data_IF_164197738363
#
_entry.id   IF_164197738363
#
_cell.length_a   1.000
_cell.length_b   1.000
_cell.length_c   1.000
_cell.angle_alpha   90.00
_cell.angle_beta   90.00
_cell.angle_gamma   90.00
#
_symmetry.space_group_name_H-M   'P 1'
#
loop_
_entity.id
_entity.type
_entity.pdbx_description
1 polymer ?
#
# COMPACT_ATOMS: atom_id res chain seq x y z
N UNK A 1 -16.29 -25.92 13.87
CA UNK A 1 -15.53 -24.43 13.53
C UNK A 1 -15.62 -24.00 11.92
N UNK A 2 -15.45 -22.54 11.61
CA UNK A 2 -15.95 -21.82 10.57
C UNK A 2 -14.33 -22.31 9.30
N UNK A 3 -14.72 -22.07 8.47
CA UNK A 3 -13.32 -22.06 7.24
C UNK A 3 -13.32 -20.79 7.75
N UNK A 4 -11.71 -20.39 6.85
CA UNK A 4 -11.12 -19.60 6.94
C UNK A 4 -10.78 -19.22 5.52
N UNK A 5 -10.57 -18.05 4.65
CA UNK A 5 -9.88 -17.54 3.43
C UNK A 5 -8.54 -17.24 4.01
N UNK A 6 -7.68 -18.42 3.63
CA UNK A 6 -5.76 -18.37 4.49
C UNK A 6 -4.89 -17.90 2.67
N UNK A 7 -4.11 -16.36 3.56
CA UNK A 7 -3.05 -16.76 2.64
C UNK A 7 -1.65 -16.68 3.61
N UNK A 8 -1.25 -17.62 2.30
CA UNK A 8 0.05 -18.23 2.63
C UNK A 8 1.77 -16.95 2.21
N UNK A 9 1.90 -16.23 3.66
CA UNK A 9 2.91 -15.60 2.96
C UNK A 9 4.27 -15.56 3.60
N UNK A 10 5.57 -15.81 2.91
CA UNK A 10 6.29 -16.12 2.91
C UNK A 10 7.54 -14.94 3.08
N UNK A 11 6.37 -13.43 2.99
CA UNK A 11 7.17 -12.12 3.33
C UNK A 11 6.70 -11.65 4.56
N UNK A 12 6.07 -12.33 5.33
CA UNK A 12 5.66 -11.88 6.69
C UNK A 12 5.90 -12.40 8.34
N UNK A 13 6.40 -11.66 8.92
CA UNK A 13 6.99 -12.41 9.96
C UNK A 13 6.08 -12.49 11.18
N UNK A 14 4.29 -12.12 10.76
CA UNK A 14 3.59 -12.71 11.93
C UNK A 14 2.38 -13.36 10.97
N UNK A 15 1.57 -13.94 11.94
CA UNK A 15 0.14 -14.57 11.91
C UNK A 15 -0.73 -13.61 12.05
N UNK A 16 -1.28 -13.38 10.99
CA UNK A 16 -2.95 -12.01 11.40
C UNK A 16 -4.14 -12.90 11.38
N UNK A 17 -5.06 -12.20 12.02
CA UNK A 17 -6.70 -12.54 11.49
C UNK A 17 -7.38 -11.02 11.16
N UNK A 18 -8.41 -11.27 10.33
CA UNK A 18 -9.23 -10.02 10.00
C UNK A 18 -10.11 -9.57 11.16
N UNK A 19 -9.70 -8.29 11.33
CA UNK A 19 -11.05 -7.74 12.64
C UNK A 19 -12.14 -8.24 12.06
N UNK A 20 -13.04 -8.48 10.92
CA UNK A 20 -14.64 -9.03 10.52
C UNK A 20 -14.69 -10.20 10.98
N UNK A 21 -13.50 -10.88 10.35
CA UNK A 21 -13.40 -13.07 10.48
C UNK A 21 -13.93 -12.91 12.13
N UNK A 22 -13.25 -12.07 13.12
CA UNK A 22 -12.54 -12.32 14.41
C UNK A 22 -14.24 -11.98 14.80
N UNK A 23 -15.07 -11.00 14.44
CA UNK A 23 -15.75 -10.40 14.88
C UNK A 23 -17.24 -11.03 14.41
N UNK A 24 -17.13 -11.76 13.54
CA UNK A 24 -18.54 -12.53 12.86
C UNK A 24 -18.67 -13.75 13.43
N UNK A 25 -17.05 -14.21 13.97
CA UNK A 25 -17.15 -15.48 14.53
C UNK A 25 -17.16 -15.12 16.39
N UNK A 26 -17.34 -14.24 16.83
CA UNK A 26 -16.99 -13.78 18.32
C UNK A 26 -16.08 -14.43 19.28
N UNK A 27 -14.79 -14.21 17.92
CA UNK A 27 -13.38 -15.12 18.98
C UNK A 27 -13.40 -14.07 20.12
N UNK A 28 -12.94 -14.73 21.26
CA UNK A 28 -12.59 -13.18 22.06
C UNK A 28 -10.55 -13.14 22.09
N UNK A 29 -11.12 -11.89 22.50
CA UNK A 29 -9.75 -11.04 22.06
C UNK A 29 -9.15 -10.28 23.33
N UNK A 30 -8.13 -10.09 23.34
CA UNK A 30 -7.28 -9.23 24.59
C UNK A 30 -6.49 -8.43 23.67
N UNK A 31 -6.27 -6.95 24.70
CA UNK A 31 -5.61 -6.13 24.50
C UNK A 31 -4.21 -6.28 25.14
N UNK A 32 -3.34 -5.28 24.02
CA UNK A 32 -1.57 -5.18 24.03
C UNK A 32 -1.47 -4.23 25.18
N UNK A 33 -0.84 -4.35 25.99
CA UNK A 33 -0.22 -3.48 27.26
C UNK A 33 0.51 -2.25 26.08
N UNK A 34 1.64 -3.00 25.14
CA UNK A 34 2.40 -1.96 24.23
C UNK A 34 2.07 -2.43 23.11
N UNK A 35 1.38 -1.68 21.85
CA UNK A 35 0.83 -1.89 20.79
C UNK A 35 2.03 -2.27 19.91
N UNK A 36 1.96 -3.25 18.98
CA UNK A 36 3.41 -3.79 17.78
C UNK A 36 2.89 -3.10 16.68
N UNK A 37 3.92 -2.18 16.36
CA UNK A 37 3.99 -1.67 15.03
C UNK A 37 4.45 -2.71 13.75
N UNK A 38 2.97 -3.18 12.84
CA UNK A 38 3.42 -3.99 12.02
C UNK A 38 3.90 -2.98 10.75
N UNK A 39 4.83 -3.33 10.28
CA UNK A 39 6.33 -3.30 9.30
C UNK A 39 5.08 -3.65 8.28
N UNK A 40 4.15 -3.48 7.37
CA UNK A 40 4.04 -3.99 6.19
C UNK A 40 5.09 -3.57 4.85
N UNK A 41 5.60 -4.13 3.82
CA UNK A 41 6.68 -4.19 3.06
C UNK A 41 5.95 -2.80 1.92
N UNK A 42 5.64 -2.05 2.27
CA UNK A 42 5.77 -0.79 1.48
C UNK A 42 5.78 0.39 2.19
N UNK A 43 6.64 1.56 1.60
CA UNK A 43 6.27 3.24 2.22
C UNK A 43 5.07 3.63 2.16
N UNK A 44 4.36 3.96 3.34
CA UNK A 44 3.53 4.82 3.61
C UNK A 44 1.93 4.21 4.24
N UNK A 45 1.75 3.55 5.32
CA UNK A 45 1.17 3.10 6.83
C UNK A 45 1.70 2.36 7.45
N UNK A 46 1.83 3.07 8.87
CA UNK A 46 2.42 2.09 10.10
C UNK A 46 0.80 1.21 10.40
N UNK A 47 0.58 0.15 10.05
CA UNK A 47 -0.63 -0.15 11.14
C UNK A 47 -0.22 -0.55 12.62
N UNK A 48 -0.77 -0.78 13.79
CA UNK A 48 -0.61 -0.90 14.78
C UNK A 48 -1.44 -2.28 15.15
N UNK A 49 -0.81 -3.19 15.67
CA UNK A 49 -1.57 -4.26 16.63
C UNK A 49 -2.05 -3.84 17.82
N UNK A 50 -3.47 -3.77 18.11
CA UNK A 50 -3.09 -3.40 19.64
C UNK A 50 -4.47 -4.65 20.17
N UNK A 51 -4.92 -5.14 19.43
CA UNK A 51 -4.92 -6.55 19.90
C UNK A 51 -4.75 -7.83 19.62
N UNK A 52 -4.48 -9.37 20.29
CA UNK A 52 -4.37 -10.33 19.61
C UNK A 52 -5.47 -11.43 20.20
N UNK A 53 -5.84 -12.67 20.21
CA UNK A 53 -6.52 -13.52 19.86
C UNK A 53 -5.64 -15.09 20.23
N UNK A 54 -6.36 -15.62 21.29
CA UNK A 54 -5.59 -17.00 21.10
C UNK A 54 -6.84 -18.19 20.99
N UNK A 55 -6.79 -18.85 19.39
CA UNK A 55 -7.66 -19.79 18.82
C UNK A 55 -7.20 -20.85 18.53
N UNK A 56 -8.06 -22.20 18.42
CA UNK A 56 -7.83 -23.50 18.05
C UNK A 56 -8.09 -23.42 16.86
N UNK A 57 -7.50 -23.67 15.98
CA UNK A 57 -7.09 -24.19 14.70
C UNK A 57 -7.42 -24.99 14.52
N UNK A 58 -7.85 -25.98 13.00
CA UNK A 58 -7.84 -27.35 12.84
C UNK A 58 -7.36 -27.65 11.45
N UNK A 59 -6.32 -27.65 11.34
CA UNK A 59 -5.35 -28.02 10.23
C UNK A 59 -5.26 -29.72 9.70
N UNK A 60 -5.52 -29.98 8.67
CA UNK A 60 -6.24 -31.69 7.91
C UNK A 60 -6.92 -31.78 9.06
N UNK A 61 -6.63 -32.78 10.06
CA UNK A 61 -7.43 -33.59 11.41
C UNK A 61 -6.94 -33.45 12.35
N UNK A 62 -5.90 -32.51 12.73
CA UNK A 62 -5.15 -32.32 13.83
C UNK A 62 -5.78 -30.55 14.62
N UNK A 63 -5.46 -29.97 15.66
CA UNK A 63 -6.03 -28.89 16.58
C UNK A 63 -4.76 -28.24 17.07
N UNK A 64 -4.52 -27.33 16.80
CA UNK A 64 -3.40 -26.60 17.41
C UNK A 64 -4.07 -25.35 17.94
N UNK A 65 -3.64 -24.66 19.15
CA UNK A 65 -3.65 -23.68 19.73
C UNK A 65 -2.50 -22.65 19.17
N UNK A 66 -3.02 -21.36 18.43
CA UNK A 66 -2.36 -20.22 17.88
C UNK A 66 -2.74 -19.10 18.05
N UNK A 67 -1.81 -18.06 17.85
CA UNK A 67 -1.91 -16.84 18.23
C UNK A 67 -1.36 -15.96 17.14
N UNK A 68 -2.71 -15.33 17.10
CA UNK A 68 -2.74 -13.79 15.91
C UNK A 68 -3.08 -12.83 16.58
N UNK A 69 -2.23 -11.93 15.83
CA UNK A 69 -2.65 -10.65 15.47
C UNK A 69 -3.51 -10.00 14.85
N UNK A 70 -4.72 -9.10 15.47
CA UNK A 70 -5.57 -8.52 14.67
C UNK A 70 -5.18 -7.27 13.78
N UNK A 71 -5.23 -7.39 12.61
CA UNK A 71 -4.86 -6.43 12.38
C UNK A 71 -5.92 -6.32 10.57
N UNK A 72 -6.49 -5.18 9.89
CA UNK A 72 -6.98 -4.81 9.21
C UNK A 72 -6.90 -5.61 7.83
N UNK A 73 -7.07 -6.79 7.68
CA UNK A 73 -6.39 -7.22 6.14
C UNK A 73 -7.39 -7.49 5.20
N UNK A 74 -7.10 -7.10 4.09
CA UNK A 74 -8.22 -6.90 2.54
C UNK A 74 -8.35 -8.69 2.18
N UNK A 75 -9.44 -8.73 1.93
CA UNK A 75 -9.70 -10.23 1.11
C UNK A 75 -9.13 -11.42 1.97
N UNK A 76 -8.34 -11.56 2.72
CA UNK A 76 -8.16 -13.27 3.93
C UNK A 76 -8.35 -12.65 5.03
N UNK A 77 -9.25 -13.82 5.36
CA UNK A 77 -9.83 -14.01 7.01
C UNK A 77 -8.31 -14.08 7.63
N UNK A 78 -7.70 -14.98 7.12
CA UNK A 78 -5.94 -15.04 7.99
C UNK A 78 -4.94 -14.98 7.34
N UNK A 79 -4.14 -14.29 7.41
CA UNK A 79 -2.79 -14.52 6.94
C UNK A 79 -1.61 -15.38 8.09
N UNK A 80 -1.04 -16.23 6.82
CA UNK A 80 -0.29 -17.27 7.52
C UNK A 80 1.02 -16.92 7.42
N UNK A 81 2.04 -15.86 8.43
CA UNK A 81 3.92 -15.42 8.03
C UNK A 81 4.41 -17.02 8.29
N UNK A 82 5.55 -16.38 8.06
CA UNK A 82 6.98 -17.65 7.84
C UNK A 82 7.13 -17.98 9.56
N UNK A 83 6.96 -17.50 10.45
CA UNK A 83 6.93 -18.46 11.77
C UNK A 83 5.65 -19.77 11.73
N UNK A 84 4.40 -19.53 10.77
CA UNK A 84 3.73 -20.94 10.51
C UNK A 84 4.35 -21.85 9.59
N UNK A 85 4.55 -21.13 8.34
CA UNK A 85 5.05 -21.55 7.64
C UNK A 85 6.28 -22.19 7.89
N UNK A 86 7.18 -22.19 9.42
CA UNK A 86 8.20 -23.06 9.59
C UNK A 86 8.14 -24.02 10.39
N UNK A 87 7.05 -23.80 11.18
CA UNK A 87 6.68 -24.37 12.28
C UNK A 87 5.76 -25.77 11.58
N UNK A 88 4.74 -26.00 10.42
CA UNK A 88 4.65 -26.55 10.23
C UNK A 88 5.33 -27.56 8.60
N UNK A 89 6.43 -26.63 8.50
CA UNK A 89 7.41 -27.45 7.42
C UNK A 89 6.75 -27.25 6.17
N UNK A 90 5.82 -26.14 5.89
CA UNK A 90 5.16 -26.06 4.85
C UNK A 90 6.32 -25.84 3.19
N UNK A 91 5.67 -26.41 2.29
CA UNK A 91 6.69 -26.45 1.02
C UNK A 91 5.67 -25.87 0.31
N UNK A 92 5.83 -24.67 -0.78
CA UNK A 92 4.82 -23.71 -1.81
C UNK A 92 5.68 -24.54 -3.05
N UNK A 93 4.68 -25.12 -3.42
CA UNK A 93 4.92 -25.82 -4.74
C UNK A 93 4.42 -25.27 -6.10
N UNK A 94 4.61 -23.78 -6.51
CA UNK A 94 4.02 -23.09 -8.16
C UNK A 94 4.23 -23.98 -8.76
N UNK A 95 4.91 -25.15 -8.99
CA UNK A 95 4.99 -25.39 -10.35
C UNK A 95 3.46 -26.21 -10.52
N UNK A 96 3.12 -26.94 -9.15
CA UNK A 96 1.65 -27.38 -9.38
C UNK A 96 0.83 -27.29 -8.51
N UNK A 97 0.68 -25.69 -8.55
CA UNK A 97 -0.17 -24.79 -7.19
C UNK A 97 -0.66 -25.70 -6.35
N UNK A 98 0.82 -26.10 -5.73
CA UNK A 98 -0.62 -26.79 -4.43
C UNK A 98 1.14 -26.86 -3.42
N UNK A 99 0.44 -26.65 -2.14
CA UNK A 99 1.00 -26.83 -0.80
C UNK A 99 1.74 -28.21 -0.20
N UNK A 100 2.21 -28.24 0.37
CA UNK A 100 2.62 -29.13 0.89
C UNK A 100 3.18 -29.12 2.87
N UNK A 101 2.27 -30.36 3.18
CA UNK A 101 2.63 -30.01 4.53
C UNK A 101 2.88 -31.30 5.46
N UNK A 102 4.00 -31.72 5.58
CA UNK A 102 4.81 -32.97 5.60
C UNK A 102 4.50 -34.15 4.22
N UNK A 103 3.27 -35.39 4.97
CA UNK A 103 2.92 -36.18 3.66
C UNK A 103 1.78 -35.16 3.28
N UNK A 104 0.97 -34.37 3.72
CA UNK A 104 -0.63 -34.01 3.39
C UNK A 104 -0.10 -33.13 2.30
N UNK A 105 -0.32 -32.84 0.78
CA UNK A 105 -0.67 -31.62 -0.34
C UNK A 105 -2.23 -31.64 -0.52
N UNK A 106 -2.17 -30.23 -0.16
CA UNK A 106 -3.16 -29.35 -0.62
C UNK A 106 -3.23 -28.65 -2.16
N UNK A 107 -4.45 -28.77 -2.98
CA UNK A 107 -4.65 -28.02 -4.24
C UNK A 107 -4.80 -26.71 -3.27
N UNK A 108 -3.87 -25.32 -4.01
CA UNK A 108 -4.01 -23.35 -4.42
C UNK A 108 -5.61 -23.83 -4.33
N UNK A 109 -6.12 -23.00 -3.72
CA UNK A 109 -7.94 -23.07 -4.35
C UNK A 109 -7.87 -21.31 -4.35
N UNK A 110 -7.08 -21.32 -6.00
CA UNK A 110 -7.44 -20.03 -6.16
C UNK A 110 -9.16 -19.72 -6.70
N UNK A 111 -9.74 -19.13 -6.29
CA UNK A 111 -10.79 -18.08 -6.24
C UNK A 111 -10.14 -17.15 -7.33
N UNK A 112 -10.26 -17.17 -8.41
CA UNK A 112 -9.71 -16.49 -9.31
C UNK A 112 -10.39 -14.76 -9.18
N UNK A 113 -9.87 -14.20 -8.35
CA UNK A 113 -9.57 -12.46 -7.92
C UNK A 113 -8.72 -12.43 -8.62
N UNK A 114 -7.72 -12.91 -10.15
CA UNK A 114 -6.85 -12.01 -9.83
C UNK A 114 -7.13 -10.53 -10.44
N UNK A 115 -6.76 -9.39 -9.62
CA UNK A 115 -6.33 -8.07 -9.92
C UNK A 115 -5.57 -7.87 -9.84
N UNK A 116 -4.97 -8.36 -11.88
CA UNK A 116 -3.68 -8.56 -12.28
C UNK A 116 -2.54 -9.38 -11.99
N UNK A 117 -2.33 -10.97 -12.80
CA UNK A 117 -1.92 -10.90 -13.74
C UNK A 117 -2.47 -12.04 -14.84
N UNK A 118 -3.10 -11.64 -16.08
CA UNK A 118 -3.70 -12.76 -16.68
C UNK A 118 -2.39 -13.84 -17.35
N UNK A 119 -1.78 -14.79 -16.19
CA UNK A 119 -0.91 -15.50 -16.67
C UNK A 119 -0.72 -16.65 -17.50
N UNK A 120 -1.63 -16.07 -18.27
CA UNK A 120 -1.96 -16.92 -19.75
C UNK A 120 -2.09 -16.38 -21.16
N UNK A 121 -0.87 -15.20 -21.48
CA UNK A 121 -0.15 -14.81 -22.47
C UNK A 121 1.13 -14.73 -22.56
N UNK A 122 1.77 -15.52 -23.29
CA UNK A 122 3.02 -15.97 -23.53
C UNK A 122 3.47 -14.03 -24.06
N UNK A 123 4.10 -13.85 -23.56
CA UNK A 123 4.25 -11.96 -24.01
C UNK A 123 5.64 -12.34 -24.57
N UNK A 124 6.06 -11.80 -25.77
CA UNK A 124 7.18 -12.25 -26.33
C UNK A 124 7.78 -10.31 -26.23
N UNK A 125 9.53 -10.32 -26.73
CA UNK A 125 9.57 -8.85 -26.40
C UNK A 125 9.33 -7.91 -27.01
N UNK A 126 8.85 -8.27 -28.31
CA UNK A 126 8.46 -7.48 -29.62
C UNK A 126 6.91 -7.21 -29.24
N UNK A 127 6.07 -7.47 -27.94
CA UNK A 127 4.97 -7.07 -27.51
C UNK A 127 4.89 -6.18 -26.30
N UNK A 128 6.18 -5.96 -25.93
CA UNK A 128 6.99 -4.75 -24.88
C UNK A 128 6.39 -3.26 -25.28
N UNK A 129 6.93 -3.30 -26.61
CA UNK A 129 6.37 -1.66 -27.06
C UNK A 129 4.99 -1.38 -27.33
N UNK A 130 4.43 -2.41 -27.75
CA UNK A 130 3.07 -2.39 -28.28
C UNK A 130 2.16 -2.02 -26.73
N UNK A 131 2.53 -3.37 -25.79
CA UNK A 131 1.69 -2.92 -24.32
C UNK A 131 2.16 -1.32 -23.56
N UNK A 132 3.56 -1.11 -23.87
CA UNK A 132 3.85 0.15 -23.52
C UNK A 132 3.07 1.53 -24.20
N UNK A 133 3.04 1.55 -25.15
CA UNK A 133 2.28 2.11 -26.31
C UNK A 133 0.89 2.11 -25.60
N UNK A 134 0.29 1.22 -25.48
CA UNK A 134 -1.37 0.59 -25.24
C UNK A 134 -1.58 1.48 -23.73
N UNK A 135 -0.25 1.56 -22.75
CA UNK A 135 -0.81 2.10 -21.47
C UNK A 135 -0.63 3.04 -21.44
N UNK A 136 0.32 3.66 -21.95
CA UNK A 136 0.60 5.62 -22.47
C UNK A 136 -0.63 6.36 -23.10
N UNK A 137 -1.07 5.36 -23.98
CA UNK A 137 -2.37 5.68 -24.45
C UNK A 137 -3.88 5.77 -24.22
N UNK A 138 -4.11 4.99 -23.07
CA UNK A 138 -4.78 4.25 -22.03
C UNK A 138 -4.50 5.32 -20.89
N UNK A 139 -3.51 5.73 -20.47
CA UNK A 139 -3.50 6.84 -19.66
C UNK A 139 -2.83 8.02 -19.55
N UNK A 140 -3.41 8.30 -20.80
CA UNK A 140 -2.52 9.50 -21.18
C UNK A 140 -2.78 11.18 -20.52
N UNK A 141 -3.92 11.06 -19.53
CA UNK A 141 -4.62 12.05 -18.93
C UNK A 141 -3.46 12.22 -17.43
N UNK A 142 -2.91 11.04 -17.17
CA UNK A 142 -1.62 10.82 -16.17
C UNK A 142 -0.43 11.03 -17.04
N UNK A 143 0.04 10.47 -18.15
CA UNK A 143 1.36 10.52 -18.75
C UNK A 143 1.68 11.81 -19.77
N UNK A 144 0.70 12.52 -20.19
CA UNK A 144 0.22 13.45 -21.02
C UNK A 144 0.82 14.61 -20.49
N UNK A 145 1.02 15.81 -21.49
CA UNK A 145 1.27 17.27 -20.85
C UNK A 145 0.34 17.65 -19.86
N UNK A 146 0.85 18.38 -18.77
CA UNK A 146 0.38 18.89 -17.53
C UNK A 146 -0.47 19.53 -18.40
N UNK A 147 -1.85 19.81 -18.52
CA UNK A 147 -3.09 20.94 -19.14
C UNK A 147 -2.62 21.93 -17.86
N UNK A 148 -2.47 23.55 -18.84
CA UNK A 148 -2.29 24.41 -17.96
C UNK A 148 -3.61 25.20 -16.71
N UNK A 149 -4.08 24.28 -16.66
CA UNK A 149 -5.67 24.75 -16.24
C UNK A 149 -5.52 23.94 -14.44
N UNK A 150 -6.27 24.88 -13.54
CA UNK A 150 -6.69 24.33 -12.02
C UNK A 150 -7.20 22.94 -12.32
N UNK A 151 -6.97 21.65 -11.77
CA UNK A 151 -7.97 20.27 -11.76
C UNK A 151 -9.32 21.14 -11.10
N UNK A 152 -10.71 20.74 -11.53
CA UNK A 152 -11.66 20.86 -10.91
C UNK A 152 -11.94 20.35 -9.20
N UNK A 153 -12.22 21.18 -8.51
CA UNK A 153 -13.18 20.91 -7.32
C UNK A 153 -13.20 19.39 -7.19
N UNK A 154 -12.63 18.31 -6.73
CA UNK A 154 -13.64 17.19 -6.07
C UNK A 154 -14.96 17.12 -5.35
N UNK A 155 -15.90 16.33 -4.94
CA UNK A 155 -16.53 15.89 -4.17
C UNK A 155 -16.28 16.19 -2.83
N UNK A 156 -14.74 15.46 -2.81
CA UNK A 156 -14.39 16.00 -1.41
C UNK A 156 -13.02 16.80 -1.45
N UNK A 157 -13.02 17.98 -1.38
CA UNK A 157 -11.90 18.88 -1.21
C UNK A 157 -11.71 18.88 0.28
N UNK A 158 -10.06 19.01 0.59
CA UNK A 158 -9.47 18.92 1.75
C UNK A 158 -9.20 20.06 2.14
N UNK A 159 -9.51 21.06 3.30
CA UNK A 159 -8.92 22.61 3.27
C UNK A 159 -7.82 21.90 4.93
N UNK A 160 -6.76 22.25 4.63
CA UNK A 160 -5.67 22.37 5.91
C UNK A 160 -6.02 23.31 6.81
N UNK A 161 -6.82 23.65 7.96
CA UNK A 161 -6.91 24.49 9.41
C UNK A 161 -5.24 24.49 9.47
N UNK A 162 -5.30 26.19 9.93
CA UNK A 162 -4.50 26.07 10.66
C UNK A 162 -4.37 25.83 12.09
N UNK A 163 -3.38 25.03 12.92
CA UNK A 163 -3.53 25.08 14.49
C UNK A 163 -3.52 26.39 15.25
N UNK A 164 -3.15 27.52 14.73
CA UNK A 164 -2.95 28.49 15.14
C UNK A 164 -2.52 29.30 14.20
N UNK A 165 -3.88 30.24 13.44
CA UNK A 165 -3.47 31.44 12.51
C UNK A 165 -2.93 32.70 12.95
N UNK A 166 -2.57 32.74 14.30
CA UNK A 166 -2.45 34.29 14.56
C UNK A 166 -0.31 33.97 14.46
N UNK A 167 0.17 32.49 14.11
CA UNK A 167 1.35 32.15 14.57
C UNK A 167 2.37 33.14 13.48
N UNK A 168 3.00 33.46 13.59
CA UNK A 168 4.32 34.17 12.71
C UNK A 168 5.63 33.44 12.58
N UNK A 169 5.67 32.21 11.86
CA UNK A 169 6.73 31.20 11.73
C UNK A 169 7.95 32.56 10.85
N UNK A 170 9.36 32.93 11.72
CA UNK A 170 10.07 33.16 11.40
C UNK A 170 11.16 32.07 10.64
N UNK A 171 11.07 32.71 9.02
CA UNK A 171 11.96 31.42 7.95
C UNK A 171 13.23 32.33 7.26
N UNK A 172 14.22 31.53 7.24
CA UNK A 172 15.32 32.19 6.27
C UNK A 172 14.47 31.77 5.19
N UNK A 173 14.73 32.72 4.57
CA UNK A 173 14.57 32.41 2.74
C UNK A 173 15.74 31.56 2.01
N UNK A 174 15.87 30.56 1.82
CA UNK A 174 16.41 30.16 0.80
C UNK A 174 16.71 30.99 -0.75
N UNK A 175 17.99 30.94 -0.43
CA UNK A 175 18.69 31.48 -2.51
C UNK A 175 18.64 30.65 -3.46
N UNK A 176 18.14 30.98 -4.27
CA UNK A 176 18.54 30.39 -5.85
C UNK A 176 19.96 30.57 -6.42
N UNK A 177 20.26 29.02 -6.35
CA UNK A 177 22.00 28.90 -7.40
C UNK A 177 21.34 30.01 -8.16
N UNK A 178 22.52 31.00 -8.86
CA UNK A 178 22.28 31.33 -9.70
C UNK A 178 22.37 30.58 -11.31
N UNK A 179 23.20 29.57 -11.55
CA UNK A 179 22.84 28.35 -12.96
C UNK A 179 21.01 28.33 -12.90
N UNK A 180 20.86 28.25 -11.50
CA UNK A 180 19.04 27.59 -11.82
C UNK A 180 17.75 29.19 -11.83
N UNK A 181 18.76 30.03 -11.85
CA UNK A 181 17.57 31.58 -11.66
C UNK A 181 16.60 31.15 -13.20
N UNK A 182 17.15 31.06 -14.42
CA UNK A 182 16.29 30.67 -15.90
C UNK A 182 15.18 29.62 -15.91
N UNK A 183 15.91 28.55 -15.25
CA UNK A 183 14.74 27.19 -15.16
C UNK A 183 13.70 27.66 -13.64
N UNK A 184 13.81 28.75 -12.77
CA UNK A 184 13.24 28.79 -12.12
C UNK A 184 11.94 30.24 -12.44
N UNK A 185 12.42 30.73 -13.73
CA UNK A 185 11.32 31.92 -13.87
C UNK A 185 10.99 31.77 -14.70
N UNK A 186 11.53 30.03 -15.48
CA UNK A 186 10.53 29.66 -16.87
C UNK A 186 9.21 29.13 -16.19
N UNK A 187 9.27 28.32 -14.99
CA UNK A 187 8.47 27.22 -13.87
C UNK A 187 7.98 28.39 -13.88
N UNK A 188 7.96 29.62 -12.36
CA UNK A 188 7.32 30.64 -11.99
C UNK A 188 6.33 31.61 -13.54
N UNK A 189 6.69 31.37 -14.12
CA UNK A 189 5.62 31.53 -15.51
C UNK A 189 5.42 30.80 -16.33
N UNK A 190 5.00 29.68 -16.63
CA UNK A 190 4.33 28.47 -16.95
C UNK A 190 3.13 28.04 -15.30
N UNK A 191 3.77 28.77 -14.59
CA UNK A 191 2.17 28.31 -13.19
C UNK A 191 1.68 29.23 -12.83
N UNK A 192 1.88 30.45 -13.09
CA UNK A 192 1.18 31.63 -13.36
C UNK A 192 0.48 31.55 -14.64
N UNK A 193 0.78 31.21 -15.73
CA UNK A 193 0.08 31.28 -16.92
C UNK A 193 -1.06 30.27 -16.95
N UNK A 194 -0.81 29.08 -16.19
CA UNK A 194 -1.58 27.70 -15.77
C UNK A 194 -2.51 27.76 -14.88
N UNK A 195 -2.30 29.04 -14.06
CA UNK A 195 -3.19 29.69 -13.01
C UNK A 195 -3.19 28.70 -11.48
N UNK A 196 -2.12 28.32 -11.27
CA UNK A 196 -1.48 26.62 -10.31
C UNK A 196 -1.17 28.09 -9.41
N UNK A 197 -0.62 29.28 -9.77
CA UNK A 197 0.26 30.16 -8.75
C UNK A 197 -0.41 31.80 -9.08
N UNK A 198 -0.33 32.12 -7.78
CA UNK A 198 -0.94 33.59 -7.84
C UNK A 198 0.35 34.38 -7.54
N UNK A 199 0.76 35.57 -7.91
CA UNK A 199 1.36 36.43 -7.41
C UNK A 199 0.91 36.98 -6.26
N UNK A 200 1.91 36.87 -4.98
CA UNK A 200 1.41 37.56 -4.38
C UNK A 200 2.27 37.90 -3.12
N UNK A 201 2.32 39.12 -1.90
CA UNK A 201 3.57 39.77 -1.41
C UNK A 201 3.07 38.81 0.10
N UNK A 202 4.37 38.02 0.59
CA UNK A 202 4.14 37.16 1.28
C UNK A 202 5.41 37.12 2.23
N UNK A 203 5.39 37.66 3.40
CA UNK A 203 6.94 37.08 4.37
C UNK A 203 7.68 36.31 4.52
N UNK A 204 6.85 35.16 3.62
CA UNK A 204 7.26 33.62 3.35
C UNK A 204 7.35 33.35 1.84
N UNK A 205 8.68 32.94 1.61
CA UNK A 205 8.10 32.60 0.27
C UNK A 205 9.14 31.56 -0.27
N UNK A 206 9.05 30.38 -0.33
CA UNK A 206 10.00 29.45 -0.83
C UNK A 206 10.00 28.91 -2.46
N UNK A 207 11.46 29.33 -3.25
CA UNK A 207 11.47 28.91 -4.27
C UNK A 207 11.33 27.38 -4.70
N UNK A 208 10.91 26.68 -5.33
CA UNK A 208 10.47 25.38 -5.47
C UNK A 208 10.96 25.02 -6.82
N UNK A 209 11.41 24.50 -6.84
CA UNK A 209 12.13 23.55 -8.21
C UNK A 209 12.49 22.01 -8.13
N UNK A 210 12.51 21.18 -8.59
CA UNK A 210 12.52 19.74 -8.55
C UNK A 210 13.80 20.20 -9.84
N UNK A 211 14.88 19.15 -9.28
CA UNK A 211 16.03 18.59 -9.85
C UNK A 211 16.35 17.48 -9.78
N UNK A 212 16.52 16.74 -11.28
CA UNK A 212 17.09 15.47 -11.01
C UNK A 212 18.04 15.40 -10.77
N UNK A 213 18.21 14.46 -9.97
CA UNK A 213 19.27 13.76 -9.30
C UNK A 213 20.22 12.85 -10.30
#
# INVERSE_FOLDING_TARGET
>A
GTKAHCLLDSGCEGIMISSDFMRANKLPKFELEKPVILQLACVGSKSTVQYRLTAKILLSKEKYDEYFNIANVNYYDVILGTPFLHRFEILLDFKNNHVQMGKLSFPNRTEQHIYGVQSRISFNESDILALREAWQNRYVDIFGDIPLELPPFREVNYEIKLVDPSKVIRYRTPRCPESLKEQLIDKINHYVTARWWRQTSSQQAVPMLCLPK
#
